data_IF_095850451829
#
_entry.id   IF_095850451829
#
_cell.length_a   1.000
_cell.length_b   1.000
_cell.length_c   1.000
_cell.angle_alpha   90.00
_cell.angle_beta   90.00
_cell.angle_gamma   90.00
#
_symmetry.space_group_name_H-M   'P 1'
#
loop_
_entity.id
_entity.type
_entity.pdbx_description
1 polymer ?
#
# COMPACT_ATOMS: atom_id res chain seq x y z
N UNK A 1 -11.04 18.58 2.46
CA UNK A 1 -9.45 18.59 2.98
C UNK A 1 -8.57 17.78 2.73
N UNK A 2 -7.07 18.11 1.79
CA UNK A 2 -6.03 17.27 0.99
C UNK A 2 -5.62 16.52 1.91
N UNK A 3 -5.59 15.21 2.20
CA UNK A 3 -4.06 14.72 3.38
C UNK A 3 -2.91 14.59 2.66
N UNK A 4 -2.44 15.06 3.43
CA UNK A 4 -0.67 14.90 3.78
C UNK A 4 -0.42 13.52 3.89
N UNK A 5 -0.15 12.59 2.94
CA UNK A 5 0.18 11.19 2.79
C UNK A 5 1.36 10.96 3.51
N UNK A 6 2.59 12.20 3.82
CA UNK A 6 3.15 11.87 5.03
C UNK A 6 3.09 11.89 6.22
N UNK A 7 1.78 12.08 6.40
CA UNK A 7 1.43 12.50 7.97
C UNK A 7 1.18 10.87 8.08
N UNK A 8 0.76 9.40 7.23
CA UNK A 8 0.54 8.71 7.34
C UNK A 8 1.52 7.52 6.73
N UNK A 9 2.55 7.83 7.30
CA UNK A 9 4.08 7.01 6.85
C UNK A 9 3.76 5.58 8.02
N UNK A 10 4.12 4.35 7.70
CA UNK A 10 4.40 3.35 8.92
C UNK A 10 4.95 3.90 10.14
N UNK A 11 5.90 4.61 10.58
CA UNK A 11 6.36 4.61 11.43
C UNK A 11 5.43 5.41 12.38
N UNK A 12 4.73 6.54 11.47
CA UNK A 12 3.21 7.25 12.35
C UNK A 12 2.24 6.18 12.17
N UNK A 13 1.88 5.53 11.92
CA UNK A 13 0.85 4.76 11.93
C UNK A 13 1.03 3.45 13.29
N UNK A 14 2.06 3.25 13.21
CA UNK A 14 2.91 2.33 14.72
C UNK A 14 2.78 2.93 15.69
N UNK A 15 3.07 4.70 15.60
CA UNK A 15 3.26 4.89 17.23
C UNK A 15 1.75 5.89 17.21
N UNK A 16 0.30 5.99 16.45
CA UNK A 16 -0.65 6.02 16.94
C UNK A 16 -1.85 4.52 17.42
N UNK A 17 -1.07 3.59 16.14
CA UNK A 17 -1.67 2.42 16.63
C UNK A 17 -0.91 1.33 16.85
N UNK A 18 -0.51 1.07 17.92
CA UNK A 18 0.49 0.22 18.37
C UNK A 18 0.47 -1.15 17.70
N UNK A 19 -0.82 -1.69 17.75
CA UNK A 19 -0.73 -3.11 17.24
C UNK A 19 -0.22 -3.26 15.30
N UNK A 20 -0.02 -2.31 14.84
CA UNK A 20 0.94 -2.21 13.67
C UNK A 20 2.12 -2.65 13.71
N UNK A 21 2.91 -2.68 15.07
CA UNK A 21 4.18 -3.98 15.44
C UNK A 21 4.24 -5.38 15.36
N UNK A 22 2.67 -5.31 15.42
CA UNK A 22 2.30 -6.96 15.63
C UNK A 22 1.93 -7.92 14.48
N UNK A 23 1.67 -6.93 13.44
CA UNK A 23 1.73 -7.27 12.08
C UNK A 23 3.02 -7.84 11.47
N UNK A 24 2.32 -8.93 10.64
CA UNK A 24 3.58 -9.32 9.47
C UNK A 24 3.95 -8.03 8.18
N UNK A 25 3.22 -7.12 7.87
CA UNK A 25 3.68 -6.14 7.06
C UNK A 25 4.83 -5.66 7.87
N UNK A 26 4.67 -4.82 9.01
CA UNK A 26 5.52 -4.18 10.25
C UNK A 26 7.17 -5.13 9.96
N UNK A 27 6.76 -6.28 10.72
CA UNK A 27 7.74 -7.15 10.33
C UNK A 27 8.80 -7.11 9.53
N UNK A 28 8.23 -7.25 8.58
CA UNK A 28 8.61 -8.00 6.97
C UNK A 28 9.20 -6.26 6.26
N UNK A 29 7.99 -4.94 6.77
CA UNK A 29 8.87 -3.59 6.37
C UNK A 29 10.14 -3.61 7.31
N UNK A 30 10.40 -4.01 8.51
CA UNK A 30 11.69 -4.09 9.16
C UNK A 30 13.10 -4.59 8.64
N UNK A 31 12.72 -6.00 8.07
CA UNK A 31 13.77 -6.78 7.28
C UNK A 31 14.15 -6.27 5.95
N UNK A 32 12.94 -5.93 5.54
CA UNK A 32 13.36 -5.30 4.18
C UNK A 32 14.09 -3.60 4.20
N UNK A 33 14.29 -3.11 5.26
CA UNK A 33 14.53 -1.54 5.26
C UNK A 33 15.83 -1.82 6.13
N UNK A 34 16.57 -2.68 6.39
CA UNK A 34 17.97 -2.97 6.61
C UNK A 34 18.78 -2.31 5.71
N UNK A 35 19.73 -2.26 6.29
CA UNK A 35 21.28 -2.43 5.44
C UNK A 35 21.71 -3.39 4.43
N UNK A 36 22.05 -3.15 3.28
CA UNK A 36 23.23 -3.85 2.41
C UNK A 36 24.42 -5.08 3.69
N UNK A 37 24.66 -3.98 4.49
CA UNK A 37 25.94 -4.19 5.72
C UNK A 37 25.70 -5.03 6.41
N UNK A 38 24.17 -5.42 6.71
CA UNK A 38 23.64 -6.00 7.96
C UNK A 38 23.09 -7.43 7.49
N UNK A 39 23.43 -8.07 6.26
CA UNK A 39 22.68 -9.14 5.67
C UNK A 39 23.74 -9.89 4.95
N UNK A 40 24.03 -11.16 4.84
CA UNK A 40 24.49 -12.09 4.12
C UNK A 40 24.79 -11.79 3.00
N UNK A 41 25.33 -11.15 1.57
CA UNK A 41 25.33 -10.43 0.60
C UNK A 41 24.02 -11.43 -0.32
N UNK A 42 22.83 -11.30 -0.66
CA UNK A 42 21.84 -11.68 -1.66
C UNK A 42 22.20 -11.89 -3.13
N UNK A 43 22.76 -12.85 -3.80
CA UNK A 43 23.53 -12.21 -5.00
C UNK A 43 22.77 -12.71 -6.03
N UNK A 44 21.24 -12.17 -5.67
CA UNK A 44 20.45 -11.75 -6.49
C UNK A 44 20.59 -10.83 -7.64
N UNK A 45 20.70 -11.20 -8.92
CA UNK A 45 20.65 -10.19 -10.08
C UNK A 45 22.14 -9.50 -10.21
N UNK A 46 22.79 -10.46 -9.42
CA UNK A 46 24.41 -9.13 -9.28
C UNK A 46 24.95 -8.41 -10.43
N UNK A 47 24.73 -9.38 -12.03
CA UNK A 47 25.23 -8.42 -13.34
C UNK A 47 24.15 -7.56 -13.68
N UNK A 48 23.86 -7.18 -12.93
CA UNK A 48 22.94 -6.23 -13.92
C UNK A 48 23.71 -5.11 -13.94
N UNK A 49 23.33 -4.29 -14.92
CA UNK A 49 23.98 -2.80 -15.40
C UNK A 49 22.89 -1.47 -15.31
N UNK A 50 23.46 -0.95 -14.36
CA UNK A 50 22.84 0.50 -13.74
C UNK A 50 23.15 1.79 -14.51
N UNK A 51 24.08 1.62 -15.72
CA UNK A 51 24.64 2.35 -16.40
C UNK A 51 23.50 3.05 -17.44
N UNK A 52 22.23 3.14 -17.36
CA UNK A 52 20.83 3.45 -18.06
C UNK A 52 20.31 4.89 -17.43
N UNK A 53 20.81 4.86 -15.90
CA UNK A 53 20.92 5.50 -14.92
C UNK A 53 21.69 6.88 -14.65
N UNK A 54 21.03 7.46 -14.61
CA UNK A 54 21.70 8.79 -13.74
C UNK A 54 21.48 9.58 -12.75
N UNK A 55 20.12 8.78 -12.22
CA UNK A 55 19.88 9.79 -11.22
C UNK A 55 20.22 8.74 -9.67
N UNK A 56 20.97 8.84 -8.78
CA UNK A 56 21.34 8.74 -8.06
C UNK A 56 20.71 7.94 -6.76
N UNK A 57 19.67 8.71 -6.41
CA UNK A 57 18.53 7.74 -5.75
C UNK A 57 17.54 7.07 -6.18
N UNK A 58 17.00 6.82 -7.62
CA UNK A 58 17.04 5.57 -8.35
C UNK A 58 17.48 4.33 -8.17
N UNK A 59 18.81 4.61 -8.75
CA UNK A 59 19.67 3.54 -8.80
C UNK A 59 19.81 2.94 -7.46
N UNK A 60 20.18 4.36 -6.42
CA UNK A 60 20.33 3.60 -4.90
C UNK A 60 19.13 2.99 -4.53
N UNK A 61 17.27 2.90 -4.50
CA UNK A 61 16.46 2.59 -4.21
C UNK A 61 16.19 0.95 -5.25
N UNK A 62 16.36 1.36 -6.45
CA UNK A 62 16.62 -0.09 -6.77
C UNK A 62 17.12 -1.58 -7.00
N UNK A 63 18.57 -0.65 -6.41
CA UNK A 63 19.53 -1.61 -5.81
C UNK A 63 18.80 -2.27 -4.28
N UNK A 64 18.50 -1.72 -3.90
CA UNK A 64 17.77 -2.32 -2.72
C UNK A 64 16.58 -3.35 -2.73
N UNK A 65 15.26 -2.22 -4.04
CA UNK A 65 14.46 -3.58 -4.31
C UNK A 65 15.24 -4.73 -5.29
N UNK A 66 16.36 -5.05 -5.64
CA UNK A 66 16.54 -6.42 -6.21
C UNK A 66 17.18 -7.07 -5.14
N UNK A 67 17.95 -6.65 -4.23
CA UNK A 67 18.59 -7.06 -2.66
C UNK A 67 17.35 -7.90 -2.01
N UNK A 68 16.20 -6.56 -2.20
CA UNK A 68 15.22 -7.49 -1.49
C UNK A 68 13.81 -8.76 -1.83
N UNK A 69 13.91 -8.51 -3.72
CA UNK A 69 13.41 -9.64 -3.95
C UNK A 69 14.54 -10.74 -4.10
N UNK A 70 15.95 -10.50 -3.87
CA UNK A 70 16.65 -11.74 -3.43
C UNK A 70 16.57 -12.68 -2.53
N UNK A 71 16.44 -11.75 -1.05
CA UNK A 71 15.23 -11.80 0.50
C UNK A 71 14.16 -12.88 0.18
N UNK A 72 13.35 -12.57 -0.57
CA UNK A 72 12.11 -13.23 -1.33
C UNK A 72 12.12 -14.71 -1.79
N UNK A 73 13.37 -14.75 -2.32
CA UNK A 73 13.78 -16.06 -2.94
C UNK A 73 13.74 -17.10 -1.91
N UNK A 74 14.73 -16.87 -0.22
CA UNK A 74 15.23 -17.47 0.26
C UNK A 74 14.33 -16.91 1.25
N UNK A 75 12.82 -16.36 2.05
CA UNK A 75 12.41 -16.26 3.03
C UNK A 75 12.16 -17.29 4.03
N UNK A 76 12.89 -18.04 4.12
CA UNK A 76 12.96 -19.26 5.41
C UNK A 76 14.18 -18.49 6.51
N UNK A 77 15.36 -17.84 5.68
CA UNK A 77 16.94 -17.34 5.91
C UNK A 77 16.40 -16.28 6.78
N UNK A 78 15.39 -15.22 6.18
CA UNK A 78 15.06 -13.97 6.54
C UNK A 78 13.98 -13.61 7.40
N UNK A 79 12.80 -14.36 7.47
CA UNK A 79 12.05 -14.26 8.16
C UNK A 79 11.39 -15.30 9.33
N UNK A 80 10.62 -14.90 10.17
CA UNK A 80 9.85 -15.83 11.09
C UNK A 80 8.48 -16.08 11.25
N UNK A 81 8.29 -17.58 11.48
CA UNK A 81 6.94 -18.17 11.18
C UNK A 81 6.09 -18.06 10.16
N UNK A 82 4.78 -17.59 10.47
CA UNK A 82 3.47 -17.95 9.33
C UNK A 82 3.85 -16.71 7.75
N UNK A 83 4.60 -15.95 7.99
CA UNK A 83 5.15 -15.21 7.00
C UNK A 83 5.78 -15.57 5.89
N UNK A 84 6.21 -16.60 5.97
CA UNK A 84 7.09 -17.57 5.12
C UNK A 84 6.22 -18.48 4.37
N UNK A 85 4.91 -18.59 4.66
CA UNK A 85 3.98 -19.61 4.37
C UNK A 85 3.13 -19.01 2.89
N UNK A 86 3.10 -17.62 2.82
CA UNK A 86 2.84 -17.43 2.06
C UNK A 86 3.49 -15.84 0.88
N UNK A 87 4.08 -16.74 -0.68
CA UNK A 87 5.25 -15.87 -1.28
C UNK A 87 4.05 -14.65 -1.85
N UNK A 88 2.81 -15.07 -1.90
CA UNK A 88 2.14 -13.79 -2.40
C UNK A 88 1.62 -12.75 -1.08
N UNK A 89 2.01 -12.86 -0.10
CA UNK A 89 1.76 -12.18 0.76
C UNK A 89 2.97 -10.90 0.50
N UNK A 90 4.50 -11.65 1.41
CA UNK A 90 5.58 -11.10 0.60
C UNK A 90 5.89 -10.56 -0.17
N UNK A 91 5.20 -10.44 -1.05
CA UNK A 91 4.98 -9.69 -2.64
C UNK A 91 4.30 -8.23 -2.25
N UNK A 92 2.72 -8.44 -1.53
CA UNK A 92 2.26 -7.35 -0.78
C UNK A 92 3.38 -6.29 0.06
N UNK A 93 3.69 -7.30 0.46
CA UNK A 93 4.88 -6.22 2.05
C UNK A 93 5.91 -5.55 1.39
N UNK A 94 6.68 -6.74 0.18
CA UNK A 94 7.35 -5.78 -0.70
C UNK A 94 7.43 -4.77 -1.17
N UNK A 95 6.11 -4.51 -2.13
CA UNK A 95 5.07 -3.56 -2.88
C UNK A 95 5.28 -2.39 -1.74
N UNK A 96 4.24 -2.77 -0.64
CA UNK A 96 4.30 -1.61 0.43
C UNK A 96 5.34 -0.79 0.94
N UNK A 97 5.94 -2.05 1.23
CA UNK A 97 7.89 -0.76 1.59
C UNK A 97 8.09 -0.13 0.30
N UNK A 98 8.26 -0.46 -0.96
CA UNK A 98 8.56 0.02 -1.99
C UNK A 98 7.63 1.41 -2.13
N UNK A 99 6.50 1.31 -2.16
CA UNK A 99 5.81 2.75 -2.24
C UNK A 99 5.66 3.28 -1.09
N UNK A 100 6.29 2.90 0.24
CA UNK A 100 6.62 3.95 0.91
C UNK A 100 7.67 4.36 0.92
N UNK A 101 8.77 3.76 0.35
CA UNK A 101 9.72 4.48 0.06
C UNK A 101 9.83 5.44 -0.55
N UNK A 102 9.46 5.59 -1.78
CA UNK A 102 9.07 6.36 -2.74
C UNK A 102 8.14 7.84 -2.05
N UNK A 103 7.12 7.36 -1.02
CA UNK A 103 6.62 8.24 -0.23
C UNK A 103 7.36 8.92 0.54
N UNK A 104 8.31 8.98 1.35
CA UNK A 104 9.24 8.88 2.09
C UNK A 104 10.19 9.86 1.49
N UNK A 105 10.93 9.60 0.75
CA UNK A 105 11.69 9.79 -0.02
C UNK A 105 11.46 11.05 -0.73
N UNK A 106 10.45 11.20 -0.77
CA UNK A 106 9.57 12.52 -1.85
C UNK A 106 9.78 12.13 -3.63
N UNK A 107 9.68 11.07 -3.84
CA UNK A 107 10.21 10.71 -5.23
C UNK A 107 9.26 11.28 -6.27
N UNK A 108 9.38 11.99 -7.28
CA UNK A 108 8.75 12.67 -8.56
C UNK A 108 8.04 11.63 -9.26
N UNK A 109 7.36 11.97 -9.97
CA UNK A 109 6.68 10.99 -11.04
C UNK A 109 7.65 10.96 -12.39
N UNK A 110 8.72 11.33 -12.14
CA UNK A 110 9.41 11.54 -13.71
C UNK A 110 10.55 9.99 -12.83
N UNK A 111 11.08 10.33 -11.78
CA UNK A 111 11.72 8.84 -10.78
C UNK A 111 11.18 7.74 -10.39
N UNK A 112 9.82 7.97 -10.10
CA UNK A 112 8.83 6.64 -10.29
C UNK A 112 9.11 6.29 -11.56
N UNK A 113 8.75 6.74 -12.77
CA UNK A 113 8.76 6.09 -14.30
C UNK A 113 10.48 5.49 -14.22
N UNK A 114 10.89 6.29 -14.05
CA UNK A 114 12.18 5.69 -14.89
C UNK A 114 12.58 4.78 -13.56
N UNK A 115 12.71 4.28 -12.10
CA UNK A 115 12.33 2.76 -11.41
C UNK A 115 11.81 2.04 -12.11
N UNK A 116 10.11 2.07 -12.47
CA UNK A 116 9.28 1.13 -13.13
C UNK A 116 9.64 0.63 -14.39
N UNK A 117 10.33 1.65 -15.29
CA UNK A 117 10.79 1.49 -16.72
C UNK A 117 11.99 0.47 -16.70
N UNK A 118 13.19 0.62 -15.49
CA UNK A 118 13.75 -0.47 -15.49
C UNK A 118 13.18 -1.67 -14.79
N UNK A 119 12.64 -1.57 -13.93
CA UNK A 119 11.51 -3.41 -13.92
C UNK A 119 11.15 -3.82 -14.97
N UNK A 120 10.49 -3.03 -15.74
CA UNK A 120 10.20 -3.47 -17.28
C UNK A 120 11.07 -4.46 -17.50
N UNK A 121 12.02 -3.04 -17.87
CA UNK A 121 13.29 -3.79 -19.48
C UNK A 121 13.61 -5.00 -18.59
N UNK A 122 14.31 -5.19 -17.23
CA UNK A 122 15.00 -6.13 -16.91
C UNK A 122 14.09 -7.42 -16.27
N UNK A 123 12.48 -7.30 -16.63
CA UNK A 123 11.99 -8.61 -15.72
C UNK A 123 11.73 -9.83 -16.95
N UNK A 124 12.40 -10.04 -17.84
CA UNK A 124 12.86 -10.82 -18.45
C UNK A 124 14.88 -11.21 -18.63
N UNK A 125 15.10 -10.67 -18.08
CA UNK A 125 16.93 -11.11 -17.57
C UNK A 125 16.94 -11.60 -16.55
N UNK A 126 17.45 -10.99 -15.49
CA UNK A 126 18.42 -11.92 -14.27
C UNK A 126 16.87 -11.82 -13.30
N UNK A 127 16.02 -11.27 -13.46
CA UNK A 127 14.37 -11.69 -13.46
C UNK A 127 13.96 -12.30 -13.66
N UNK A 128 14.29 -12.89 -14.71
CA UNK A 128 13.15 -14.07 -15.04
C UNK A 128 13.52 -15.79 -15.13
N UNK A 129 14.45 -16.07 -13.54
CA UNK A 129 14.76 -16.83 -13.11
C UNK A 129 13.63 -17.63 -13.00
N UNK A 130 13.14 -19.00 -13.43
CA UNK A 130 12.08 -19.80 -13.02
C UNK A 130 11.46 -19.85 -11.64
N UNK A 131 11.85 -18.76 -11.10
CA UNK A 131 12.25 -18.70 -9.37
C UNK A 131 10.84 -17.29 -9.41
N UNK A 132 11.56 -16.77 -10.10
CA UNK A 132 10.63 -15.33 -10.18
C UNK A 132 9.46 -15.00 -10.93
N UNK A 133 9.46 -15.75 -11.70
CA UNK A 133 7.97 -15.73 -12.92
C UNK A 133 7.15 -15.88 -11.95
N UNK A 134 6.98 -16.44 -10.62
CA UNK A 134 6.15 -16.47 -9.29
C UNK A 134 5.63 -15.74 -8.60
N UNK A 135 7.06 -14.48 -8.42
CA UNK A 135 7.21 -13.67 -6.56
C UNK A 135 6.16 -13.24 -7.33
N UNK A 136 6.70 -11.86 -7.81
CA UNK A 136 6.06 -10.39 -7.54
C UNK A 136 5.56 -9.65 -8.94
N UNK A 137 4.51 -9.42 -9.32
CA UNK A 137 4.11 -8.26 -10.43
C UNK A 137 4.77 -6.77 -9.93
N UNK A 138 5.13 -6.12 -10.80
CA UNK A 138 5.35 -5.08 -10.48
C UNK A 138 4.68 -3.89 -11.65
N UNK A 139 3.96 -3.52 -11.55
CA UNK A 139 3.02 -2.08 -12.21
C UNK A 139 3.31 -0.90 -12.36
N UNK A 140 3.79 0.07 -13.52
CA UNK A 140 4.02 1.45 -13.51
C UNK A 140 3.11 2.06 -12.78
N UNK A 141 2.48 2.20 -11.67
CA UNK A 141 2.21 3.60 -11.13
C UNK A 141 2.66 4.67 -11.41
N UNK A 142 1.63 5.57 -11.25
CA UNK A 142 1.78 7.24 -10.59
C UNK A 142 1.85 7.54 -9.26
N UNK A 143 2.77 8.69 -8.91
CA UNK A 143 2.94 9.03 -7.51
C UNK A 143 0.90 9.11 -6.57
N UNK A 144 0.25 9.82 -7.94
CA UNK A 144 -1.09 9.70 -6.96
C UNK A 144 -1.14 8.14 -7.01
N UNK A 145 -1.62 7.29 -7.93
CA UNK A 145 -1.76 5.44 -7.82
C UNK A 145 -1.08 5.26 -6.53
N UNK A 146 0.59 5.45 -6.06
CA UNK A 146 1.19 4.75 -5.31
C UNK A 146 0.76 5.46 -3.79
N UNK A 147 0.19 6.54 -3.38
CA UNK A 147 -0.41 6.86 -2.60
C UNK A 147 -1.65 6.49 -1.90
N UNK A 148 -2.80 6.30 -3.36
CA UNK A 148 -4.28 5.46 -3.02
C UNK A 148 -3.92 4.45 -2.59
N UNK A 149 -3.21 3.58 -3.41
CA UNK A 149 -2.45 1.60 -2.97
C UNK A 149 -1.74 1.65 -2.20
N UNK A 150 -1.24 2.74 -1.45
CA UNK A 150 -0.84 2.48 -0.01
C UNK A 150 -1.78 2.41 1.22
N UNK A 151 -2.50 3.58 0.67
CA UNK A 151 -3.67 4.01 1.96
C UNK A 151 -4.52 2.75 1.88
N UNK A 152 -4.91 2.03 0.82
CA UNK A 152 -5.71 0.82 0.68
C UNK A 152 -4.58 -0.49 1.56
N UNK A 153 -3.72 -0.65 1.55
CA UNK A 153 -2.91 -1.19 2.20
C UNK A 153 -3.44 -1.32 3.87
N UNK A 154 -3.05 -0.03 4.12
CA UNK A 154 -3.32 0.44 5.92
C UNK A 154 -4.65 0.46 6.00
N UNK A 155 -5.54 0.45 5.34
CA UNK A 155 -6.63 0.86 5.81
C UNK A 155 -7.24 -0.85 5.71
N UNK A 156 -6.79 -1.86 5.06
CA UNK A 156 -6.64 -3.25 5.04
C UNK A 156 -6.14 -4.17 6.25
N UNK A 157 -5.17 -3.52 6.73
CA UNK A 157 -4.38 -4.20 7.90
C UNK A 157 -5.38 -3.23 9.09
N UNK A 158 -5.67 -2.19 8.96
CA UNK A 158 -7.10 -1.84 10.52
C UNK A 158 -7.99 -2.17 10.03
N UNK A 159 -8.99 -2.54 9.43
CA UNK A 159 -9.95 -3.07 9.20
C UNK A 159 -9.85 -4.63 9.42
N UNK A 160 -8.64 -5.95 9.24
CA UNK A 160 -8.35 -6.70 9.77
C UNK A 160 -8.20 -6.80 11.23
N UNK A 161 -7.86 -6.33 12.13
CA UNK A 161 -7.52 -5.82 13.42
C UNK A 161 -8.70 -6.39 14.25
N UNK A 162 -8.87 -7.35 14.88
CA UNK A 162 -10.27 -8.10 16.03
C UNK A 162 -10.60 -7.08 16.73
N UNK A 163 -10.08 -6.40 17.53
CA UNK A 163 -10.23 -5.63 18.51
C UNK A 163 -10.52 -4.02 18.07
N UNK A 164 -12.27 -3.62 18.54
CA UNK A 164 -12.65 -2.35 18.13
C UNK A 164 -12.52 -1.22 18.90
N UNK A 165 -11.61 -1.94 19.96
CA UNK A 165 -11.61 -0.44 20.76
C UNK A 165 -10.30 0.60 20.08
N UNK A 166 -9.97 -0.15 18.57
CA UNK A 166 -8.69 0.87 17.76
C UNK A 166 -9.66 1.80 17.27
N UNK A 167 -11.23 1.76 17.36
CA UNK A 167 -12.16 2.63 16.20
C UNK A 167 -12.18 3.82 17.44
N UNK A 168 -11.70 3.72 18.87
CA UNK A 168 -11.62 4.95 19.68
C UNK A 168 -10.66 5.31 20.21
N UNK A 169 -9.53 4.67 19.82
CA UNK A 169 -8.32 5.75 19.49
C UNK A 169 -8.29 6.62 18.37
N UNK A 170 -8.70 6.02 16.97
CA UNK A 170 -8.53 6.82 15.55
C UNK A 170 -9.37 8.21 16.11
N UNK A 171 -10.92 8.04 16.58
CA UNK A 171 -11.58 9.08 16.81
C UNK A 171 -11.43 9.73 17.97
N UNK A 172 -9.75 10.05 17.87
CA UNK A 172 -9.74 10.99 19.48
C UNK A 172 -8.98 12.09 17.92
N UNK A 173 -9.25 12.12 16.84
CA UNK A 173 -8.41 12.74 15.98
C UNK A 173 -8.81 12.47 14.58
N UNK A 174 -9.44 13.29 13.97
CA UNK A 174 -10.83 13.42 12.80
C UNK A 174 -9.58 13.23 11.56
N UNK A 175 -7.81 13.59 11.85
CA UNK A 175 -7.67 13.34 10.28
C UNK A 175 -7.07 11.78 10.32
N UNK A 176 -7.00 10.99 11.39
CA UNK A 176 -7.24 9.30 11.24
C UNK A 176 -8.19 8.58 10.77
N UNK A 177 -9.43 9.43 11.45
CA UNK A 177 -10.76 8.95 11.26
C UNK A 177 -11.11 9.22 9.28
N UNK A 178 -10.46 10.27 8.91
CA UNK A 178 -10.56 10.59 7.53
C UNK A 178 -9.50 9.81 6.63
N UNK A 179 -8.20 9.47 7.03
CA UNK A 179 -7.06 8.90 6.58
C UNK A 179 -7.96 7.29 6.31
N UNK A 180 -8.50 6.56 6.90
CA UNK A 180 -9.47 5.09 6.85
C UNK A 180 -10.74 5.08 6.31
N UNK A 181 -11.59 5.99 6.76
CA UNK A 181 -12.17 6.78 5.75
C UNK A 181 -12.30 6.62 4.11
N UNK A 182 -11.27 7.42 3.48
CA UNK A 182 -10.76 7.32 2.44
C UNK A 182 -10.49 6.10 2.29
N UNK A 183 -9.28 4.88 2.47
CA UNK A 183 -9.44 3.72 2.33
C UNK A 183 -10.62 3.16 2.19
N UNK A 184 -11.51 3.14 2.92
CA UNK A 184 -12.55 2.39 2.50
C UNK A 184 -13.24 3.18 1.51
N UNK A 185 -13.69 3.81 0.94
CA UNK A 185 -13.71 4.87 -0.15
C UNK A 185 -13.46 4.16 -1.39
N UNK A 186 -12.03 4.19 -0.95
CA UNK A 186 -11.35 3.52 -2.60
C UNK A 186 -11.20 2.56 -2.55
N UNK A 187 -11.86 1.21 -1.43
CA UNK A 187 -11.88 -0.20 -1.83
C UNK A 187 -13.76 0.13 -2.53
N UNK A 188 -14.42 0.61 -2.30
CA UNK A 188 -15.27 0.23 -2.63
C UNK A 188 -15.49 0.87 -4.29
N UNK A 189 -14.55 2.21 -4.45
CA UNK A 189 -14.80 2.96 -5.93
C UNK A 189 -14.04 1.69 -6.65
N UNK A 190 -12.57 1.17 -5.86
CA UNK A 190 -11.39 0.23 -6.89
C UNK A 190 -12.30 -0.80 -7.25
N UNK A 191 -13.12 -1.19 -6.40
CA UNK A 191 -14.32 -2.32 -6.55
C UNK A 191 -15.42 -2.91 -8.13
N UNK A 192 -15.72 -1.40 -7.70
CA UNK A 192 -16.52 -1.02 -9.07
C UNK A 192 -15.98 -0.50 -10.18
N UNK A 193 -14.98 0.06 -10.20
CA UNK A 193 -13.77 0.88 -11.01
C UNK A 193 -12.62 -0.39 -11.83
N UNK A 194 -12.66 -1.46 -11.18
CA UNK A 194 -11.71 -2.56 -11.49
C UNK A 194 -12.63 -3.90 -11.69
N UNK A 195 -13.79 -3.89 -11.87
CA UNK A 195 -14.83 -4.75 -11.93
C UNK A 195 -14.78 -5.46 -13.54
N UNK A 196 -14.34 -4.49 -14.27
CA UNK A 196 -14.33 -4.62 -16.15
C UNK A 196 -13.36 -4.66 -16.43
N UNK A 197 -12.84 -5.39 -17.93
CA UNK A 197 -11.87 -6.03 -18.33
C UNK A 197 -10.68 -4.65 -18.60
N UNK A 198 -10.92 -3.83 -18.06
CA UNK A 198 -10.14 -1.99 -18.47
C UNK A 198 -9.15 -2.12 -17.48
N UNK A 199 -8.26 -2.93 -18.07
CA UNK A 199 -6.87 -3.20 -16.79
C UNK A 199 -5.65 -2.09 -17.01
N UNK A 200 -6.18 -1.08 -16.83
CA UNK A 200 -4.68 -0.08 -16.10
C UNK A 200 -4.03 -0.97 -14.97
N UNK A 201 -2.43 -0.02 -14.56
CA UNK A 201 -1.64 -0.27 -13.70
C UNK A 201 -2.33 -0.12 -12.74
N UNK A 202 -3.24 0.52 -12.22
CA UNK A 202 -4.17 0.42 -10.74
C UNK A 202 -5.00 -0.40 -10.56
N UNK A 203 -5.08 -0.68 -11.99
CA UNK A 203 -6.48 -1.97 -11.16
C UNK A 203 -5.89 -3.44 -11.69
N UNK A 204 -4.51 -3.45 -12.25
CA UNK A 204 -3.96 -4.61 -12.20
C UNK A 204 -3.35 -4.86 -10.24
N UNK A 205 -2.63 -3.49 -10.32
CA UNK A 205 -2.57 -3.99 -8.79
C UNK A 205 -3.29 -3.97 -7.45
N UNK A 206 -4.40 -3.29 -7.61
CA UNK A 206 -5.75 -3.64 -6.78
C UNK A 206 -6.07 -4.86 -6.45
N UNK A 207 -5.84 -5.55 -7.73
CA UNK A 207 -6.96 -6.86 -8.27
C UNK A 207 -5.66 -7.53 -7.56
N UNK A 208 -4.58 -7.61 -7.74
CA UNK A 208 -3.76 -8.76 -7.19
C UNK A 208 -3.97 -8.78 -5.71
N UNK A 209 -3.88 -7.07 -5.41
CA UNK A 209 -3.96 -7.46 -3.69
C UNK A 209 -5.31 -7.56 -3.42
N UNK A 210 -6.53 -7.46 -3.70
CA UNK A 210 -7.67 -8.16 -3.39
C UNK A 210 -7.62 -9.02 -3.30
N UNK A 211 -7.44 -9.78 -4.26
CA UNK A 211 -7.17 -11.70 -3.99
C UNK A 211 -6.79 -11.78 -3.09
N UNK A 212 -5.33 -11.35 -2.27
CA UNK A 212 -4.81 -12.21 -1.40
C UNK A 212 -5.37 -11.88 0.05
N UNK A 213 -6.35 -10.65 0.28
CA UNK A 213 -7.15 -10.24 1.31
C UNK A 213 -8.49 -10.92 1.33
N UNK A 214 -8.79 -11.75 0.38
CA UNK A 214 -10.30 -11.98 -0.19
C UNK A 214 -11.16 -12.46 1.43
N UNK A 215 -10.60 -13.24 2.15
CA UNK A 215 -11.09 -13.44 3.35
C UNK A 215 -11.59 -12.31 4.24
N UNK A 216 -12.70 -12.21 3.67
CA UNK A 216 -13.57 -10.51 4.66
C UNK A 216 -14.11 -11.49 5.92
N UNK A 217 -13.53 -11.12 7.27
CA UNK A 217 -14.13 -11.22 8.37
C UNK A 217 -16.11 -10.94 7.98
N UNK A 218 -16.36 -12.12 9.32
CA UNK A 218 -17.99 -11.64 9.17
C UNK A 218 -18.35 -10.10 9.87
N UNK A 219 -17.60 -9.61 10.66
CA UNK A 219 -17.73 -8.19 11.11
C UNK A 219 -17.34 -6.94 10.07
N UNK A 220 -16.75 -6.96 8.66
CA UNK A 220 -16.42 -5.97 7.84
C UNK A 220 -17.17 -5.15 8.03
N UNK A 221 -18.73 -5.16 7.46
CA UNK A 221 -19.72 -4.72 7.49
C UNK A 221 -19.82 -4.10 8.73
N UNK A 222 -19.46 -4.14 9.93
CA UNK A 222 -19.97 -3.31 11.06
C UNK A 222 -19.05 -2.33 11.33
N UNK A 223 -17.67 -2.77 10.82
CA UNK A 223 -16.43 -2.26 11.41
C UNK A 223 -16.80 -1.05 9.99
N UNK A 224 -16.98 -1.05 8.62
CA UNK A 224 -16.87 -0.43 7.57
C UNK A 224 -18.55 0.76 8.07
N UNK A 225 -19.59 -0.06 8.61
CA UNK A 225 -19.96 0.88 9.28
C UNK A 225 -20.01 2.02 10.59
N UNK A 226 -19.00 1.99 11.36
CA UNK A 226 -18.80 2.46 12.45
C UNK A 226 -18.04 3.35 12.22
N UNK A 227 -16.78 3.30 11.01
CA UNK A 227 -15.90 3.92 10.54
C UNK A 227 -16.40 5.55 10.09
N UNK A 228 -17.34 4.89 9.41
CA UNK A 228 -18.12 5.50 8.43
C UNK A 228 -19.10 6.57 9.44
N UNK A 229 -20.00 5.70 10.62
CA UNK A 229 -20.47 6.97 11.40
C UNK A 229 -19.41 8.08 12.26
N UNK A 230 -18.19 7.57 12.50
CA UNK A 230 -17.36 8.32 13.17
C UNK A 230 -16.66 9.35 11.97
N UNK A 231 -16.50 9.17 10.89
CA UNK A 231 -16.41 10.32 10.00
C UNK A 231 -17.60 11.42 10.02
N UNK A 232 -18.56 10.65 10.32
CA UNK A 232 -20.09 11.43 10.20
C UNK A 232 -20.49 12.68 10.95
N UNK A 233 -20.39 12.05 12.38
CA UNK A 233 -20.33 12.50 13.20
C UNK A 233 -19.62 13.81 13.62
N UNK A 234 -18.19 13.76 13.22
CA UNK A 234 -17.45 14.89 13.14
C UNK A 234 -17.26 15.97 12.20
N UNK A 235 -18.03 15.59 11.06
CA UNK A 235 -18.68 16.01 9.90
C UNK A 235 -19.85 17.16 10.21
N UNK A 236 -20.86 16.82 11.13
CA UNK A 236 -21.55 17.65 11.67
C UNK A 236 -21.32 18.46 12.84
N UNK A 237 -20.78 18.09 13.46
CA UNK A 237 -19.71 19.03 14.55
C UNK A 237 -19.27 20.09 13.47
N UNK A 238 -18.28 20.04 12.54
CA UNK A 238 -17.52 21.13 11.89
C UNK A 238 -18.32 21.95 10.97
N UNK A 239 -19.48 21.46 10.76
CA UNK A 239 -20.34 23.10 10.35
C UNK A 239 -20.16 22.79 8.99
N UNK A 240 -20.57 21.53 8.01
CA UNK A 240 -20.57 21.70 6.75
C UNK A 240 -21.94 20.61 6.83
N UNK A 241 -22.97 21.68 6.60
CA UNK A 241 -24.39 20.95 5.72
C UNK A 241 -24.51 20.42 4.37
N UNK A 242 -24.47 19.12 4.58
CA UNK A 242 -24.89 18.18 3.13
C UNK A 242 -25.72 19.65 2.64
N UNK A 243 -25.79 20.63 1.13
CA UNK A 243 -26.54 20.98 0.68
C UNK A 243 -27.83 20.28 -0.45
N UNK A 244 -28.92 20.08 -0.05
CA UNK A 244 -29.89 19.30 -0.07
C UNK A 244 -30.22 19.91 -1.28
N UNK A 245 -30.16 19.59 -2.53
CA UNK A 245 -30.60 19.77 -3.83
C UNK A 245 -32.12 18.91 -4.00
N UNK A 246 -32.99 19.72 -3.00
CA UNK A 246 -34.59 19.36 -3.48
C UNK A 246 -34.67 20.76 -4.25
N UNK A 247 -34.39 20.16 -5.78
CA UNK A 247 -35.45 20.41 -6.75
C UNK A 247 -37.47 20.62 -6.56
N UNK A 248 -37.10 22.10 -5.73
CA UNK A 248 -38.97 22.12 -5.42
C UNK A 248 -38.82 22.95 -6.85
N UNK A 249 -40.56 21.93 -7.79
CA UNK A 249 -40.72 22.68 -8.75
C UNK A 249 -41.77 23.71 -8.65
N UNK A 250 -41.99 24.56 -9.76
CA UNK A 250 -43.07 25.76 -9.50
C UNK A 250 -43.18 25.65 -11.08
N UNK A 251 -44.37 25.21 -11.00
CA UNK A 251 -45.79 25.38 -12.34
C UNK A 251 -45.54 27.00 -11.90
N UNK A 252 -45.90 27.33 -13.02
CA UNK A 252 -46.86 28.71 -13.87
C UNK A 252 -46.75 30.27 -13.50
N UNK A 253 -46.42 30.68 -14.41
CA UNK A 253 -47.57 30.95 -15.58
C UNK A 253 -46.75 31.77 -16.79
#
# INVERSE_FOLDING_TARGET
MSINNKNFILIKLEEKLKFFQGLDLYKSYEVLNKSLADLNNTNFCVNISFSELDDPDVISLQKKLLRNLGILQKPEEFFVGDITKSKDKLCVYLKYWLYEQLIVNDFSNFEINLLFDFLEKHKNGCMKDKSLEKTCNFYKLSLKDIHEIKNLYDYIEFLNNKDIKIYDEISKDHEWVSYFKKGLDLYKISKIRCSSDKHNNYCYEFNEFEKIYKEKSPYFSCKEKLLTLLHNKETTLTGHSPQDNAHEGTLDH
#
